data_IF_030088889267
#
_entry.id   IF_030088889267
#
_cell.length_a   1.000
_cell.length_b   1.000
_cell.length_c   1.000
_cell.angle_alpha   90.00
_cell.angle_beta   90.00
_cell.angle_gamma   90.00
#
_symmetry.space_group_name_H-M   'P 1'
#
loop_
_entity.id
_entity.type
_entity.pdbx_description
1 polymer ?
#
# COMPACT_ATOMS: atom_id res chain seq x y z
N UNK A 1 -3.42 12.85 -6.12
CA UNK A 1 -3.49 11.92 -7.23
C UNK A 1 -4.13 12.14 -8.41
N UNK A 2 -3.90 11.27 -9.57
CA UNK A 2 -3.94 11.63 -11.01
C UNK A 2 -5.22 11.90 -11.43
N UNK A 3 -5.86 12.79 -12.28
CA UNK A 3 -6.99 12.95 -12.76
C UNK A 3 -7.59 11.69 -13.46
N UNK A 4 -7.34 10.30 -13.22
CA UNK A 4 -7.83 9.00 -13.00
C UNK A 4 -8.18 8.52 -11.99
N UNK A 5 -7.84 9.23 -10.30
CA UNK A 5 -8.12 8.64 -9.32
C UNK A 5 -6.76 7.57 -8.84
N UNK A 6 -5.95 7.56 -9.56
CA UNK A 6 -4.46 6.73 -9.49
C UNK A 6 -3.58 7.55 -8.48
N UNK A 7 -2.98 6.72 -7.77
CA UNK A 7 -1.49 7.20 -6.43
C UNK A 7 -0.97 6.85 -7.80
N UNK A 8 0.54 8.29 -7.67
CA UNK A 8 1.28 8.29 -8.55
C UNK A 8 2.59 8.86 -7.12
N UNK A 9 3.32 7.82 -7.32
CA UNK A 9 4.48 7.69 -6.26
C UNK A 9 5.54 8.94 -6.38
N UNK A 10 6.39 9.21 -7.67
CA UNK A 10 6.89 9.87 -8.40
C UNK A 10 6.46 11.27 -8.27
N UNK A 11 5.50 11.41 -8.20
CA UNK A 11 4.12 12.81 -8.10
C UNK A 11 4.38 12.78 -6.80
N UNK A 12 3.98 12.11 -5.74
CA UNK A 12 4.12 11.95 -4.37
C UNK A 12 5.62 12.89 -3.87
N UNK A 13 6.76 12.49 -4.02
CA UNK A 13 7.96 12.55 -3.89
C UNK A 13 8.55 13.85 -4.02
N UNK A 14 7.95 14.56 -5.25
CA UNK A 14 8.20 15.44 -5.90
C UNK A 14 6.98 16.52 -5.54
N UNK A 15 6.15 16.36 -4.76
CA UNK A 15 5.16 17.20 -3.89
C UNK A 15 5.77 18.53 -3.62
N UNK A 16 5.81 19.68 -3.42
CA UNK A 16 6.04 20.83 -2.86
C UNK A 16 4.55 22.03 -2.80
N UNK A 17 3.68 21.58 -3.23
CA UNK A 17 2.51 22.27 -3.33
C UNK A 17 1.36 22.25 -3.74
N UNK A 18 0.35 22.73 -3.46
CA UNK A 18 -1.23 22.86 -4.16
C UNK A 18 -1.02 22.34 -5.63
N UNK A 19 -0.38 23.21 -6.24
CA UNK A 19 0.10 23.60 -7.95
C UNK A 19 0.66 21.89 -8.22
N UNK A 20 0.62 21.32 -7.63
CA UNK A 20 1.86 20.01 -8.26
C UNK A 20 1.05 18.79 -8.29
N UNK A 21 -0.66 19.16 -7.60
CA UNK A 21 -1.87 18.33 -7.29
C UNK A 21 -2.75 18.57 -6.04
N UNK A 22 -3.38 17.59 -5.96
CA UNK A 22 -4.03 17.19 -4.80
C UNK A 22 -3.17 16.00 -4.05
N UNK A 23 -2.90 16.55 -3.12
CA UNK A 23 -2.42 15.46 -1.54
C UNK A 23 -3.50 15.10 -0.88
N UNK A 24 -3.43 13.74 -1.06
CA UNK A 24 -4.71 12.45 -0.15
C UNK A 24 -4.26 11.77 0.72
N UNK A 25 -4.65 12.10 2.05
CA UNK A 25 -4.28 10.88 3.13
C UNK A 25 -5.43 9.97 3.35
N UNK A 26 -4.64 8.52 2.88
CA UNK A 26 -6.14 7.84 3.06
C UNK A 26 -5.58 6.79 4.57
N UNK A 27 -6.29 7.00 5.85
CA UNK A 27 -6.75 6.79 6.89
C UNK A 27 -7.06 5.02 7.08
N UNK A 28 -6.11 4.39 7.49
CA UNK A 28 -6.85 2.72 7.34
C UNK A 28 -6.67 2.47 8.73
N UNK A 29 -6.62 2.77 9.92
CA UNK A 29 -6.78 2.41 11.12
C UNK A 29 -6.58 3.23 12.37
N UNK A 30 -6.77 2.91 13.51
CA UNK A 30 -6.85 3.74 14.59
C UNK A 30 -6.32 2.95 15.64
N UNK A 31 -5.29 2.96 16.28
CA UNK A 31 -4.32 2.32 17.34
C UNK A 31 -4.16 2.89 18.86
N UNK A 32 -4.55 4.06 18.25
CA UNK A 32 -4.94 5.40 19.73
C UNK A 32 -5.80 6.30 19.64
N UNK A 33 -6.40 6.69 20.50
CA UNK A 33 -7.61 7.60 20.46
C UNK A 33 -8.24 8.51 22.06
N UNK A 34 -7.46 9.94 22.21
CA UNK A 34 -7.93 10.86 23.22
C UNK A 34 -7.28 9.98 24.20
N UNK A 35 -5.85 9.69 24.54
CA UNK A 35 -5.28 8.95 25.67
C UNK A 35 -5.63 7.12 25.72
N UNK A 36 -6.40 6.51 25.12
CA UNK A 36 -6.85 4.95 25.05
C UNK A 36 -5.82 4.56 24.30
N UNK A 37 -5.64 2.89 24.45
CA UNK A 37 -4.65 2.58 23.75
C UNK A 37 -5.96 1.36 22.61
N UNK A 38 -6.13 1.93 21.76
CA UNK A 38 -7.04 0.56 21.14
C UNK A 38 -6.64 -0.52 20.27
N UNK A 39 -5.11 -1.31 20.56
CA UNK A 39 -4.46 -1.79 19.63
C UNK A 39 -4.87 -3.46 20.06
N UNK A 40 -4.93 -3.74 21.21
CA UNK A 40 -5.94 -4.58 21.36
C UNK A 40 -7.12 -5.13 21.07
N UNK A 41 -8.01 -3.90 20.29
CA UNK A 41 -9.23 -4.18 20.00
C UNK A 41 -9.09 -4.96 18.70
N UNK A 42 -10.36 -5.11 18.09
CA UNK A 42 -10.78 -6.11 16.44
C UNK A 42 -10.19 -5.21 15.54
N UNK A 43 -9.54 -5.25 14.63
CA UNK A 43 -9.63 -4.56 13.63
C UNK A 43 -10.70 -3.77 13.31
N UNK A 44 -12.46 -4.82 13.35
CA UNK A 44 -13.49 -4.00 13.06
C UNK A 44 -13.92 -3.14 14.10
N UNK A 45 -13.53 -3.11 15.15
CA UNK A 45 -14.43 -1.94 16.36
C UNK A 45 -13.30 -1.33 16.06
N UNK A 46 -12.12 -0.95 15.94
CA UNK A 46 -10.97 -0.14 15.47
C UNK A 46 -11.67 0.85 14.21
N UNK A 47 -11.94 0.34 13.09
CA UNK A 47 -12.21 1.43 11.82
C UNK A 47 -14.23 1.38 12.69
N UNK A 48 -14.90 1.02 13.27
CA UNK A 48 -15.69 1.66 13.33
C UNK A 48 -15.56 3.05 14.42
N UNK A 49 -14.72 3.12 15.96
CA UNK A 49 -14.66 4.19 15.87
C UNK A 49 -13.81 5.02 15.07
N UNK A 50 -12.82 5.08 13.71
CA UNK A 50 -11.93 5.57 12.97
C UNK A 50 -13.19 6.14 12.03
N UNK A 51 -14.03 5.66 11.65
CA UNK A 51 -15.65 6.30 11.26
C UNK A 51 -16.08 7.59 11.82
N UNK A 52 -16.16 7.10 13.39
CA UNK A 52 -17.17 8.08 13.83
C UNK A 52 -16.24 9.09 14.82
N UNK A 53 -14.49 9.22 14.40
CA UNK A 53 -13.79 10.11 15.08
C UNK A 53 -13.20 10.96 13.79
N UNK A 54 -12.84 10.45 13.02
CA UNK A 54 -12.48 10.93 11.91
C UNK A 54 -12.97 11.88 10.97
N UNK A 55 -12.63 13.51 10.71
CA UNK A 55 -13.05 14.55 9.97
C UNK A 55 -13.13 13.74 8.59
N UNK A 56 -13.79 13.46 7.70
CA UNK A 56 -13.71 13.57 6.40
C UNK A 56 -13.72 15.00 5.74
N UNK A 57 -12.78 14.95 4.57
CA UNK A 57 -13.21 16.32 3.93
C UNK A 57 -11.82 15.43 2.57
N UNK A 58 -12.09 16.36 1.18
CA UNK A 58 -11.78 16.31 0.07
C UNK A 58 -10.12 15.63 0.20
N UNK A 59 -9.55 15.75 1.53
CA UNK A 59 -7.66 15.58 1.43
C UNK A 59 -7.59 14.13 2.98
N UNK A 60 -8.85 13.76 3.23
CA UNK A 60 -8.93 13.02 4.49
C UNK A 60 -9.71 12.14 4.48
N UNK A 61 -9.28 10.75 4.02
CA UNK A 61 -10.46 9.92 3.44
C UNK A 61 -9.95 8.24 4.51
N UNK A 62 -11.13 8.02 4.43
CA UNK A 62 -11.09 6.71 4.97
C UNK A 62 -10.86 5.34 3.74
N UNK A 63 -9.98 4.66 4.17
CA UNK A 63 -9.43 3.63 3.10
C UNK A 63 -10.48 2.60 3.56
N UNK A 64 -11.79 2.40 2.51
CA UNK A 64 -12.52 1.32 2.70
C UNK A 64 -11.80 -0.42 2.43
N UNK A 65 -12.84 -1.09 3.17
CA UNK A 65 -12.34 -2.51 3.10
C UNK A 65 -13.85 -3.04 2.76
N UNK A 66 -13.71 -4.05 1.63
CA UNK A 66 -14.39 -5.37 1.46
C UNK A 66 -14.46 -6.59 2.16
N UNK A 67 -15.91 -6.66 2.13
CA UNK A 67 -15.67 -8.29 2.89
C UNK A 67 -15.96 -9.55 1.60
N UNK A 68 -15.05 -9.74 1.04
CA UNK A 68 -15.31 -10.38 -0.40
C UNK A 68 -14.33 -11.39 -0.84
N UNK A 69 -14.54 -12.42 -1.38
CA UNK A 69 -12.90 -13.24 -2.26
C UNK A 69 -12.07 -12.69 -2.42
N UNK A 70 -10.97 -13.06 -1.75
CA UNK A 70 -9.18 -12.28 -2.29
C UNK A 70 -9.49 -12.48 -3.31
N UNK A 71 -9.14 -13.56 -3.98
CA UNK A 71 -9.04 -13.89 -4.84
C UNK A 71 -9.86 -12.95 -6.75
N UNK A 72 -11.09 -12.61 -6.03
CA UNK A 72 -11.75 -11.75 -7.35
C UNK A 72 -11.79 -10.90 -6.65
N UNK A 73 -11.32 -10.49 -5.52
CA UNK A 73 -10.70 -8.69 -5.14
C UNK A 73 -9.32 -8.15 -5.89
N UNK A 74 -8.31 -9.38 -5.85
CA UNK A 74 -7.07 -9.67 -6.21
C UNK A 74 -7.09 -9.13 -7.85
N UNK A 75 -8.28 -9.78 -8.45
CA UNK A 75 -8.40 -9.91 -10.41
C UNK A 75 -8.87 -8.68 -10.37
N UNK A 76 -10.01 -7.77 -9.96
CA UNK A 76 -10.19 -6.30 -9.74
C UNK A 76 -9.45 -5.77 -9.71
N UNK A 77 -8.15 -5.75 -8.90
CA UNK A 77 -6.65 -5.01 -8.86
C UNK A 77 -6.00 -5.35 -9.79
N UNK A 78 -6.05 -6.07 -10.10
CA UNK A 78 -5.35 -6.55 -11.61
C UNK A 78 -5.31 -5.54 -12.69
N UNK A 79 -6.91 -5.63 -12.78
CA UNK A 79 -7.40 -5.10 -14.02
C UNK A 79 -7.23 -3.46 -13.48
N UNK A 80 -8.18 -3.11 -12.63
CA UNK A 80 -6.89 -1.33 -12.18
C UNK A 80 -5.71 -0.97 -12.34
N UNK A 81 -4.86 -2.46 -12.44
CA UNK A 81 -3.46 -1.63 -12.59
C UNK A 81 -2.49 -1.50 -11.27
N UNK A 82 -3.69 -2.30 -10.16
CA UNK A 82 -2.87 -2.04 -9.00
C UNK A 82 -1.40 -2.97 -8.48
N UNK A 83 -0.71 -2.09 -7.31
CA UNK A 83 0.29 -2.98 -7.13
C UNK A 83 -0.23 -4.53 -6.54
N UNK A 84 -1.05 -4.84 -6.00
CA UNK A 84 -1.78 -5.68 -5.23
C UNK A 84 -2.77 -4.97 -3.81
N UNK A 85 -3.17 -6.38 -2.84
CA UNK A 85 -4.03 -6.02 -2.04
C UNK A 85 -3.48 -6.19 -0.61
N UNK A 86 -4.19 -5.91 0.56
CA UNK A 86 -3.91 -5.84 1.82
C UNK A 86 -4.98 -6.83 2.13
N UNK A 87 -4.66 -8.04 2.90
CA UNK A 87 -5.86 -8.75 3.05
C UNK A 87 -5.50 -8.55 4.83
N UNK A 88 -6.42 -8.42 5.13
CA UNK A 88 -6.37 -8.51 7.19
C UNK A 88 -7.24 -9.34 7.76
N UNK A 89 -6.66 -10.20 8.77
CA UNK A 89 -8.06 -10.09 9.59
C UNK A 89 -8.94 -9.72 10.25
N UNK A 90 -10.42 -9.28 10.50
CA UNK A 90 -10.89 -9.07 10.73
C UNK A 90 -11.05 -8.57 12.52
N UNK A 91 -10.62 -9.67 13.43
CA UNK A 91 -11.15 -9.80 14.86
C UNK A 91 -9.45 -9.46 15.25
N UNK A 92 -8.40 -8.94 14.03
CA UNK A 92 -7.30 -9.01 14.73
C UNK A 92 -6.94 -7.78 15.37
N UNK A 93 -6.09 -7.88 15.82
CA UNK A 93 -5.31 -6.86 16.85
C UNK A 93 -4.23 -5.97 15.86
N UNK A 94 -3.75 -4.79 16.71
CA UNK A 94 -2.38 -4.02 16.10
C UNK A 94 -1.37 -4.58 16.63
N UNK A 95 -0.35 -4.74 15.81
CA UNK A 95 0.54 -5.28 16.58
C UNK A 95 2.12 -4.48 15.68
N UNK A 96 2.31 -3.34 16.48
CA UNK A 96 3.61 -2.59 16.12
C UNK A 96 4.75 -3.35 15.46
N UNK A 97 5.47 -2.50 14.58
CA UNK A 97 6.88 -3.67 14.19
C UNK A 97 6.94 -5.53 13.69
N UNK A 98 5.60 -5.52 14.03
CA UNK A 98 5.56 -7.49 14.05
C UNK A 98 5.04 -7.29 12.70
N UNK A 99 6.10 -8.85 11.97
CA UNK A 99 5.16 -9.13 11.24
C UNK A 99 3.83 -10.55 11.36
N UNK A 100 2.49 -10.23 11.47
CA UNK A 100 2.11 -10.94 11.96
C UNK A 100 1.54 -11.68 10.48
N UNK A 101 1.09 -12.67 10.64
CA UNK A 101 0.05 -13.48 9.33
C UNK A 101 -1.65 -12.94 9.43
N UNK A 102 -1.46 -11.77 10.47
CA UNK A 102 -3.20 -11.44 10.31
C UNK A 102 -3.12 -10.39 9.40
N UNK A 103 -1.99 -9.79 8.69
CA UNK A 103 -1.87 -8.49 7.59
C UNK A 103 -1.00 -9.28 6.59
N UNK A 104 -1.13 -9.49 5.73
CA UNK A 104 -1.49 -10.15 3.76
C UNK A 104 -0.68 -9.10 3.08
N UNK A 105 0.34 -8.50 2.47
CA UNK A 105 0.53 -8.11 1.28
C UNK A 105 0.26 -8.95 -0.06
N UNK A 106 -0.76 -9.26 -0.63
CA UNK A 106 -0.69 -10.15 -1.68
C UNK A 106 -0.38 -9.06 -3.07
N UNK A 107 0.82 -9.21 -3.57
CA UNK A 107 0.86 -8.46 -4.94
C UNK A 107 0.28 -8.79 -6.33
N UNK A 108 -0.07 -8.04 -7.03
CA UNK A 108 -0.95 -8.52 -8.32
C UNK A 108 0.50 -8.28 -9.36
N UNK A 109 1.46 -9.69 -9.09
CA UNK A 109 2.48 -9.78 -10.18
C UNK A 109 2.31 -9.56 -11.54
N UNK A 110 3.11 -8.78 -12.01
CA UNK A 110 2.73 -8.59 -13.64
C UNK A 110 4.96 -9.37 -13.59
N UNK A 111 4.73 -10.21 -14.83
CA UNK A 111 5.51 -11.14 -15.46
C UNK A 111 6.28 -10.28 -16.72
N UNK A 112 7.30 -10.05 -16.96
CA UNK A 112 8.08 -9.66 -18.63
C UNK A 112 8.82 -10.17 -18.42
N UNK A 113 9.20 -11.08 -19.65
CA UNK A 113 10.37 -11.55 -20.31
C UNK A 113 11.35 -10.51 -20.32
N UNK A 114 12.79 -10.59 -20.30
CA UNK A 114 13.75 -9.30 -20.80
C UNK A 114 15.05 -10.02 -20.85
N UNK A 115 15.64 -9.24 -21.82
CA UNK A 115 16.81 -9.61 -21.77
C UNK A 115 18.13 -9.18 -21.37
N UNK A 116 19.17 -10.15 -20.49
CA UNK A 116 20.15 -9.47 -19.48
C UNK A 116 21.47 -8.86 -20.72
N UNK A 117 21.53 -7.43 -20.70
CA UNK A 117 22.64 -6.91 -21.55
C UNK A 117 23.87 -6.85 -20.55
N UNK A 118 23.73 -6.83 -19.26
CA UNK A 118 24.70 -6.44 -18.34
C UNK A 118 24.77 -6.51 -16.87
N UNK A 119 25.54 -6.37 -16.28
CA UNK A 119 25.60 -6.18 -15.07
C UNK A 119 26.61 -5.37 -14.08
N UNK A 120 26.54 -4.87 -13.59
CA UNK A 120 27.88 -3.93 -12.73
C UNK A 120 28.12 -4.39 -11.62
N UNK A 121 29.39 -4.90 -11.67
CA UNK A 121 30.29 -5.57 -10.53
C UNK A 121 29.93 -4.31 -8.94
N UNK A 122 30.02 -4.99 -7.76
CA UNK A 122 29.34 -4.36 -6.30
C UNK A 122 30.61 -4.48 -5.67
N UNK A 123 31.75 -3.03 -5.77
CA UNK A 123 32.97 -3.22 -4.81
C UNK A 123 32.45 -2.81 -3.51
N UNK A 124 32.92 -4.04 -2.63
CA UNK A 124 33.35 -3.43 -1.53
C UNK A 124 32.24 -4.51 -0.10
N UNK A 125 31.48 -5.25 -0.98
CA UNK A 125 30.49 -6.42 -0.80
C UNK A 125 30.87 -7.78 -1.09
N UNK A 126 30.16 -8.76 -0.22
CA UNK A 126 29.67 -10.07 -0.75
C UNK A 126 29.27 -10.00 -1.47
N UNK A 127 28.11 -9.30 -2.38
CA UNK A 127 27.49 -9.23 -3.91
C UNK A 127 28.30 -9.47 -4.52
N UNK A 128 28.03 -10.21 -5.93
CA UNK A 128 29.17 -10.41 -6.81
C UNK A 128 28.41 -9.39 -8.39
N UNK A 129 27.45 -8.76 -8.14
CA UNK A 129 26.92 -7.70 -8.58
C UNK A 129 25.66 -6.66 -7.80
N UNK A 130 25.54 -5.82 -8.26
CA UNK A 130 24.75 -4.89 -7.56
C UNK A 130 23.42 -4.09 -8.34
N UNK A 131 24.06 -4.39 -9.84
CA UNK A 131 22.40 -3.91 -10.42
C UNK A 131 22.51 -5.40 -12.22
N UNK A 132 21.63 -5.06 -12.62
CA UNK A 132 21.21 -5.84 -13.66
C UNK A 132 21.19 -4.52 -14.88
N UNK A 133 21.36 -4.33 -16.34
CA UNK A 133 20.83 -4.04 -16.95
C UNK A 133 20.39 -5.26 -18.37
N UNK A 134 18.72 -4.11 -18.14
CA UNK A 134 17.79 -5.25 -18.81
C UNK A 134 17.25 -4.65 -20.13
N UNK A 135 16.89 -5.25 -20.95
CA UNK A 135 16.26 -4.59 -22.24
C UNK A 135 14.93 -5.33 -22.08
N UNK A 136 13.84 -4.68 -23.33
CA UNK A 136 12.77 -5.49 -23.99
C UNK A 136 12.88 -5.38 -25.45
N UNK A 137 12.15 -6.25 -25.87
CA UNK A 137 11.93 -6.39 -27.29
C UNK A 137 10.09 -5.49 -27.54
N UNK A 138 10.23 -4.41 -28.36
CA UNK A 138 9.05 -3.46 -29.20
C UNK A 138 8.36 -4.57 -29.88
#
# INVERSE_FOLDING_TARGET
MEKNGTANFGSLQNWRSEADGDLVYYVFDIPWYKGKDLKELSLVDRKKILREVLPQNNNILISEHFHTSGITFLEEARKLGLEGIMAKRADSGYYPKARSKDWLKVKANKRQEVVIGGYTLNDGSSKLFSSVLVGVYE
#
